data_IF_432218686174
#
_entry.id   IF_432218686174
#
_cell.length_a   1.000
_cell.length_b   1.000
_cell.length_c   1.000
_cell.angle_alpha   90.00
_cell.angle_beta   90.00
_cell.angle_gamma   90.00
#
_symmetry.space_group_name_H-M   'P 1'
#
loop_
_entity.id
_entity.type
_entity.pdbx_description
1 polymer ?
#
# COMPACT_ATOMS: atom_id res chain seq x y z
N UNK A 1 -20.28 -15.90 -27.30
CA UNK A 1 -19.67 -14.95 -27.26
C UNK A 1 -19.38 -13.76 -27.98
N UNK A 2 -20.04 -12.97 -28.27
CA UNK A 2 -19.67 -12.11 -29.27
C UNK A 2 -18.84 -10.70 -29.30
N UNK A 3 -19.35 -10.05 -28.16
CA UNK A 3 -18.37 -8.78 -27.75
C UNK A 3 -16.84 -9.19 -27.88
N UNK A 4 -16.02 -8.67 -27.83
CA UNK A 4 -14.46 -8.49 -27.72
C UNK A 4 -14.00 -7.88 -25.83
N UNK A 5 -14.34 -7.33 -25.58
CA UNK A 5 -14.60 -6.90 -24.32
C UNK A 5 -14.51 -8.29 -23.14
N UNK A 6 -15.62 -8.80 -23.71
CA UNK A 6 -16.04 -10.56 -22.36
C UNK A 6 -15.04 -11.30 -22.81
N UNK A 7 -15.08 -11.52 -23.87
CA UNK A 7 -13.67 -12.41 -24.77
C UNK A 7 -12.39 -11.94 -23.88
N UNK A 8 -11.91 -10.69 -23.63
CA UNK A 8 -10.37 -10.49 -22.84
C UNK A 8 -10.69 -10.49 -21.58
N UNK A 9 -11.45 -10.19 -20.87
CA UNK A 9 -11.51 -10.26 -19.82
C UNK A 9 -11.66 -12.09 -19.17
N UNK A 10 -12.33 -12.79 -20.19
CA UNK A 10 -12.68 -14.37 -19.77
C UNK A 10 -10.96 -14.90 -20.17
N UNK A 11 -10.18 -14.29 -20.53
CA UNK A 11 -8.99 -14.81 -21.34
C UNK A 11 -7.73 -14.20 -20.28
N UNK A 12 -8.03 -13.34 -19.92
CA UNK A 12 -7.19 -12.48 -18.74
C UNK A 12 -7.80 -13.46 -17.54
N UNK A 13 -8.95 -13.50 -16.86
CA UNK A 13 -8.99 -14.01 -15.86
C UNK A 13 -8.70 -15.81 -15.75
N UNK A 14 -9.02 -16.26 -17.06
CA UNK A 14 -7.72 -17.66 -16.99
C UNK A 14 -6.71 -17.81 -17.00
N UNK A 15 -5.93 -16.77 -17.83
CA UNK A 15 -4.51 -16.90 -17.71
C UNK A 15 -3.94 -16.39 -16.13
N UNK A 16 -4.77 -15.98 -15.64
CA UNK A 16 -4.33 -15.30 -14.23
C UNK A 16 -4.11 -16.32 -13.72
N UNK A 17 -5.55 -17.20 -13.01
CA UNK A 17 -5.77 -18.53 -12.64
C UNK A 17 -5.19 -19.38 -12.73
N UNK A 18 -4.58 -19.96 -13.85
CA UNK A 18 -3.60 -20.78 -14.32
C UNK A 18 -2.48 -20.55 -14.09
N UNK A 19 -2.15 -19.23 -14.07
CA UNK A 19 -0.62 -19.09 -14.24
C UNK A 19 -0.84 -18.81 -12.02
N UNK A 20 -1.53 -18.27 -11.18
CA UNK A 20 -1.69 -18.57 -9.61
C UNK A 20 -1.96 -20.39 -9.63
N UNK A 21 -2.30 -21.03 -10.45
CA UNK A 21 -2.34 -22.63 -9.86
C UNK A 21 -0.98 -23.10 -10.25
N UNK A 22 -0.13 -22.86 -11.30
CA UNK A 22 1.22 -23.32 -11.53
C UNK A 22 1.98 -22.70 -10.74
N UNK A 23 1.71 -21.60 -10.12
CA UNK A 23 2.61 -20.67 -9.01
C UNK A 23 2.45 -21.59 -7.88
N UNK A 24 1.44 -21.78 -6.90
CA UNK A 24 1.22 -22.78 -6.35
C UNK A 24 2.10 -23.81 -5.87
N UNK A 25 2.24 -24.55 -7.01
CA UNK A 25 2.78 -26.04 -7.33
C UNK A 25 4.44 -25.50 -7.27
N UNK A 26 4.61 -24.55 -7.41
CA UNK A 26 6.05 -24.34 -7.11
C UNK A 26 6.83 -24.02 -5.75
N UNK A 27 7.96 -24.61 -5.99
CA UNK A 27 8.39 -24.23 -4.11
C UNK A 27 7.99 -22.65 -3.48
N UNK A 28 8.50 -22.01 -4.83
CA UNK A 28 8.54 -20.12 -3.91
C UNK A 28 6.80 -19.95 -4.56
N UNK A 29 6.04 -20.83 -4.45
CA UNK A 29 4.70 -20.13 -4.34
C UNK A 29 3.92 -21.17 -2.94
N UNK A 30 4.44 -22.69 -2.61
CA UNK A 30 4.39 -22.89 -1.73
C UNK A 30 5.10 -21.79 -0.03
N UNK A 31 6.13 -21.35 -0.78
CA UNK A 31 6.54 -20.57 0.95
C UNK A 31 5.74 -18.97 0.55
N UNK A 32 4.96 -18.90 -0.09
CA UNK A 32 4.54 -17.98 -0.52
C UNK A 32 2.83 -17.69 0.59
N UNK A 33 2.35 -19.66 -0.11
CA UNK A 33 1.19 -19.18 0.84
C UNK A 33 1.21 -19.62 2.55
N UNK A 34 2.72 -20.27 2.89
CA UNK A 34 2.77 -20.16 4.00
C UNK A 34 3.35 -19.16 4.68
N UNK A 35 3.56 -18.31 4.01
CA UNK A 35 4.09 -16.90 4.73
C UNK A 35 2.90 -16.01 4.95
N UNK A 36 1.93 -15.95 3.42
CA UNK A 36 0.26 -15.54 3.80
C UNK A 36 -0.42 -16.19 4.71
N UNK A 37 -0.48 -17.50 5.19
CA UNK A 37 -0.99 -17.85 6.12
C UNK A 37 -0.59 -17.77 7.54
N UNK A 38 0.87 -17.33 7.85
CA UNK A 38 1.59 -17.04 9.48
C UNK A 38 1.39 -16.05 8.84
N UNK A 39 1.24 -14.83 8.12
CA UNK A 39 0.36 -13.82 8.68
C UNK A 39 -0.79 -13.03 8.55
N UNK A 40 -2.05 -13.97 8.29
CA UNK A 40 -3.15 -14.31 8.14
C UNK A 40 -3.19 -14.75 9.77
N UNK A 41 -2.30 -15.78 10.28
CA UNK A 41 -2.88 -16.48 11.85
C UNK A 41 -2.13 -15.39 12.84
N UNK A 42 -0.57 -14.78 11.89
CA UNK A 42 -0.40 -13.66 13.08
C UNK A 42 -1.16 -12.05 13.61
N UNK A 43 -1.92 -11.56 12.16
CA UNK A 43 -2.63 -10.54 12.21
C UNK A 43 -4.02 -10.79 13.16
N UNK A 44 -4.22 -12.05 12.94
CA UNK A 44 -5.59 -12.66 13.56
C UNK A 44 -5.51 -12.72 15.41
N UNK A 45 -4.15 -13.23 15.18
CA UNK A 45 -3.37 -13.30 16.74
C UNK A 45 -3.34 -11.99 17.79
N UNK A 46 -2.75 -11.09 16.82
CA UNK A 46 -2.96 -9.56 17.36
C UNK A 46 -3.79 -8.82 17.84
N UNK A 47 -5.20 -9.16 17.01
CA UNK A 47 -6.55 -8.46 16.72
C UNK A 47 -7.61 -8.96 17.53
N UNK A 48 -7.47 -10.07 17.92
CA UNK A 48 -8.59 -10.97 18.76
C UNK A 48 -8.69 -9.90 20.05
N UNK A 49 -7.16 -9.16 20.29
CA UNK A 49 -7.60 -8.32 21.55
C UNK A 49 -7.88 -7.31 22.07
N UNK A 50 -8.44 -6.60 20.92
CA UNK A 50 -9.27 -5.16 20.60
C UNK A 50 -10.28 -5.44 20.46
N UNK A 51 -11.11 -5.22 21.99
CA UNK A 51 -12.58 -4.84 21.68
C UNK A 51 -13.19 -3.56 21.42
N UNK A 52 -13.94 -3.40 20.33
CA UNK A 52 -14.42 -2.19 20.07
C UNK A 52 -13.43 -1.70 18.69
N UNK A 53 -13.37 -2.88 17.85
CA UNK A 53 -12.37 -2.36 16.34
C UNK A 53 -13.52 -1.70 15.27
N UNK A 54 -14.78 -2.50 15.48
CA UNK A 54 -15.46 -1.93 14.59
C UNK A 54 -16.48 -0.60 14.43
N UNK A 55 -16.41 -0.52 16.65
CA UNK A 55 -16.59 0.90 16.54
C UNK A 55 -15.40 2.06 16.23
N UNK A 56 -14.47 2.21 16.27
CA UNK A 56 -13.09 2.61 15.81
C UNK A 56 -13.18 2.72 14.31
N UNK A 57 -13.55 2.06 13.64
CA UNK A 57 -13.97 1.49 11.91
C UNK A 57 -14.68 2.74 11.51
N UNK A 58 -16.12 2.35 12.38
CA UNK A 58 -17.23 3.52 12.00
C UNK A 58 -16.86 5.10 12.53
N UNK A 59 -16.48 5.16 13.40
CA UNK A 59 -15.75 6.97 13.72
C UNK A 59 -13.93 7.09 12.82
N UNK A 60 -13.55 6.27 12.23
CA UNK A 60 -12.24 6.90 11.71
C UNK A 60 -12.18 6.36 10.63
N UNK A 61 -12.64 5.30 10.23
CA UNK A 61 -12.49 4.63 8.75
C UNK A 61 -13.04 5.58 7.40
N UNK A 62 -14.16 6.37 7.40
CA UNK A 62 -14.38 7.04 6.66
C UNK A 62 -13.57 8.44 6.29
N UNK A 63 -13.26 9.04 7.13
CA UNK A 63 -12.11 10.37 7.09
C UNK A 63 -10.53 9.87 6.50
N UNK A 64 -10.24 8.55 7.43
CA UNK A 64 -9.31 7.72 6.83
C UNK A 64 -8.84 7.34 5.30
N UNK A 65 -9.94 6.85 4.66
CA UNK A 65 -10.09 6.08 3.97
C UNK A 65 -10.37 7.53 3.15
N UNK A 66 -10.68 8.66 3.06
CA UNK A 66 -10.58 9.93 2.13
C UNK A 66 -9.53 10.47 2.23
N UNK A 67 -9.08 10.10 3.33
CA UNK A 67 -7.37 10.87 3.27
C UNK A 67 -6.31 10.50 2.29
N UNK A 68 -6.74 8.71 2.49
CA UNK A 68 -5.67 8.47 1.44
C UNK A 68 -6.50 8.04 -0.11
N UNK A 69 -7.16 8.77 -0.53
CA UNK A 69 -8.17 9.29 -1.69
C UNK A 69 -7.48 10.54 -1.98
N UNK A 70 -7.20 11.27 -1.31
CA UNK A 70 -6.71 12.70 -1.17
C UNK A 70 -5.25 12.36 -1.16
N UNK A 71 -4.24 12.01 -0.82
CA UNK A 71 -3.38 11.19 -0.67
C UNK A 71 -2.91 10.76 -2.07
N UNK A 72 -3.61 10.46 -2.64
CA UNK A 72 -3.89 9.73 -4.02
C UNK A 72 -3.81 10.46 -5.53
N UNK A 73 -4.47 11.72 -4.79
CA UNK A 73 -4.56 12.68 -5.78
C UNK A 73 -3.25 13.41 -6.12
N UNK A 74 -2.23 13.28 -5.61
CA UNK A 74 -0.64 13.29 -5.67
C UNK A 74 0.00 12.66 -6.77
N UNK A 75 -0.45 11.22 -6.38
CA UNK A 75 0.15 9.99 -7.16
C UNK A 75 -0.18 10.11 -8.85
N UNK A 76 1.18 10.28 -9.36
CA UNK A 76 1.10 10.09 -10.78
C UNK A 76 0.04 9.22 -11.96
N UNK A 77 -0.68 8.52 -10.91
CA UNK A 77 -1.05 7.45 -11.42
C UNK A 77 -2.44 7.66 -12.36
N UNK A 78 -2.25 7.60 -13.52
CA UNK A 78 -3.05 7.77 -15.18
C UNK A 78 -3.26 6.35 -15.18
N UNK A 79 -4.41 6.08 -15.91
CA UNK A 79 -4.90 5.52 -17.11
C UNK A 79 -3.81 4.62 -16.93
N UNK A 80 -3.91 2.79 -16.33
CA UNK A 80 -2.50 1.84 -16.65
C UNK A 80 -3.07 0.73 -17.30
N UNK A 81 -2.38 0.75 -18.18
CA UNK A 81 -2.34 -0.24 -19.09
C UNK A 81 -1.25 -1.26 -18.73
N UNK A 82 -0.80 -2.73 -18.84
CA UNK A 82 0.40 -3.32 -18.50
C UNK A 82 0.88 -3.29 -20.05
N UNK A 83 2.09 -3.31 -20.18
CA UNK A 83 2.67 -2.49 -21.39
C UNK A 83 2.11 -3.68 -22.92
N UNK A 84 2.56 -5.26 -22.01
CA UNK A 84 1.96 -6.64 -22.74
C UNK A 84 0.67 -6.59 -23.38
N UNK A 85 -0.61 -5.47 -22.76
CA UNK A 85 -1.86 -5.38 -23.10
C UNK A 85 -2.18 -3.96 -24.10
N UNK A 86 -1.18 -3.35 -23.78
CA UNK A 86 -0.94 -1.81 -24.99
C UNK A 86 -0.90 -1.98 -26.22
N UNK A 87 -0.18 -2.86 -26.64
CA UNK A 87 -0.06 -3.61 -27.87
C UNK A 87 -1.39 -3.90 -28.85
N UNK A 88 -1.97 -4.96 -28.03
CA UNK A 88 -3.38 -5.67 -28.27
C UNK A 88 -4.40 -4.92 -28.47
N UNK A 89 -4.56 -4.00 -26.96
CA UNK A 89 -5.64 -2.86 -26.73
C UNK A 89 -5.48 -1.84 -27.74
N UNK A 90 -4.82 -1.20 -28.06
CA UNK A 90 -4.50 -0.06 -29.00
C UNK A 90 -5.00 -0.47 -30.25
N UNK A 91 -5.19 -1.72 -30.61
CA UNK A 91 -4.62 -2.44 -32.21
C UNK A 91 -6.47 -3.02 -32.57
N UNK A 92 -7.04 -3.22 -31.04
CA UNK A 92 -8.77 -4.21 -31.13
C UNK A 92 -9.63 -2.29 -31.40
N UNK A 93 -10.46 -3.46 -31.72
CA UNK A 93 -11.73 -2.19 -32.59
C UNK A 93 -12.59 -1.94 -30.79
N UNK A 94 -11.78 -1.82 -30.17
CA UNK A 94 -12.54 -1.16 -28.54
C UNK A 94 -12.82 0.05 -28.36
N UNK A 95 -14.16 0.66 -27.89
CA UNK A 95 -14.56 1.86 -27.69
C UNK A 95 -13.71 2.51 -26.80
N UNK A 96 -13.53 3.90 -26.44
CA UNK A 96 -12.90 4.07 -25.10
C UNK A 96 -13.78 3.60 -23.93
N UNK A 97 -14.71 3.87 -23.52
CA UNK A 97 -15.55 3.68 -22.58
C UNK A 97 -15.55 1.71 -22.09
N UNK A 98 -15.26 0.99 -23.19
CA UNK A 98 -14.67 -0.52 -23.20
C UNK A 98 -13.34 -0.59 -22.35
N UNK A 99 -12.44 0.28 -22.88
CA UNK A 99 -11.11 0.45 -22.08
C UNK A 99 -11.33 0.91 -20.83
N UNK A 100 -12.03 2.04 -20.32
CA UNK A 100 -12.00 1.88 -19.44
C UNK A 100 -13.03 1.29 -18.24
N UNK A 101 -13.81 0.39 -18.70
CA UNK A 101 -14.62 -0.56 -18.09
C UNK A 101 -13.69 -1.83 -17.54
N UNK A 102 -12.67 -2.37 -19.20
CA UNK A 102 -12.14 -3.27 -18.79
C UNK A 102 -11.24 -3.16 -17.70
N UNK A 103 -10.07 -1.67 -17.43
CA UNK A 103 -9.60 -1.37 -16.52
C UNK A 103 -10.09 -1.35 -15.09
N UNK A 104 -11.00 -1.02 -15.05
CA UNK A 104 -12.05 -1.00 -13.81
C UNK A 104 -12.00 -2.50 -13.22
N UNK A 105 -12.56 -3.01 -14.19
CA UNK A 105 -12.42 -4.79 -13.85
C UNK A 105 -11.08 -5.49 -13.85
N UNK A 106 -10.26 -5.23 -14.59
CA UNK A 106 -8.63 -5.33 -13.16
C UNK A 106 -8.16 -5.38 -12.03
N UNK A 107 -8.81 -3.76 -11.91
CA UNK A 107 -9.10 -3.00 -10.54
C UNK A 107 -9.50 -3.80 -9.78
N UNK A 108 -10.97 -4.03 -10.04
CA UNK A 108 -11.80 -5.11 -9.47
C UNK A 108 -11.52 -6.48 -8.64
N UNK A 109 -10.96 -7.22 -9.39
CA UNK A 109 -9.97 -7.90 -9.08
C UNK A 109 -9.22 -7.85 -8.43
N UNK A 110 -8.14 -7.05 -8.65
CA UNK A 110 -6.92 -6.86 -6.91
C UNK A 110 -7.91 -6.40 -6.12
N UNK A 111 -8.87 -6.08 -6.11
CA UNK A 111 -9.52 -5.01 -5.07
C UNK A 111 -10.14 -6.28 -4.53
N UNK A 112 -10.93 -7.66 -4.96
CA UNK A 112 -11.71 -8.19 -4.72
C UNK A 112 -10.92 -9.69 -3.84
N UNK A 113 -8.97 -9.95 -4.38
CA UNK A 113 -8.52 -10.32 -3.71
C UNK A 113 -8.07 -9.79 -2.33
N UNK A 114 -7.86 -8.45 -2.16
CA UNK A 114 -7.43 -7.33 -1.48
C UNK A 114 -8.55 -7.93 -0.11
N UNK A 115 -9.45 -7.46 -0.37
CA UNK A 115 -10.82 -7.57 0.09
C UNK A 115 -10.87 -9.30 0.72
N UNK A 116 -10.80 -9.97 0.42
CA UNK A 116 -10.91 -11.31 0.33
C UNK A 116 -9.63 -11.41 1.55
N UNK A 117 -8.45 -10.93 1.31
CA UNK A 117 -7.24 -11.29 2.14
C UNK A 117 -7.82 -10.20 3.37
N UNK A 118 -8.46 -9.42 3.26
CA UNK A 118 -8.84 -8.68 5.01
C UNK A 118 -9.99 -9.08 5.83
N UNK A 119 -10.70 -9.64 4.45
CA UNK A 119 -12.08 -10.49 5.07
C UNK A 119 -11.99 -11.73 6.22
N UNK A 120 -10.81 -12.69 6.24
CA UNK A 120 -10.73 -13.82 6.74
C UNK A 120 -9.80 -12.70 7.85
N UNK A 121 -9.42 -11.96 8.30
CA UNK A 121 -8.69 -11.26 9.46
C UNK A 121 -10.02 -11.37 10.79
N UNK A 122 -9.59 -11.83 12.00
CA UNK A 122 -10.63 -12.25 13.01
C UNK A 122 -11.20 -11.32 13.36
N UNK A 123 -10.44 -10.00 13.38
CA UNK A 123 -11.08 -8.91 13.79
C UNK A 123 -12.71 -8.44 13.49
N UNK A 124 -13.18 -8.57 12.36
CA UNK A 124 -14.85 -8.40 12.07
C UNK A 124 -15.84 -9.43 12.26
N UNK A 125 -15.47 -10.58 13.10
CA UNK A 125 -16.14 -11.62 13.40
C UNK A 125 -17.71 -10.87 13.97
N UNK A 126 -17.68 -9.27 14.38
CA UNK A 126 -19.67 -9.19 14.35
C UNK A 126 -19.82 -8.46 13.47
N UNK A 127 -18.76 -8.01 12.36
CA UNK A 127 -20.20 -7.94 10.95
C UNK A 127 -19.83 -9.37 10.05
N UNK A 128 -20.87 -9.98 9.69
CA UNK A 128 -21.10 -11.47 8.85
C UNK A 128 -19.69 -11.37 7.94
N UNK A 129 -18.85 -12.29 8.12
CA UNK A 129 -18.12 -12.17 6.97
C UNK A 129 -17.88 -11.78 5.90
N UNK A 130 -19.44 -11.79 5.28
CA UNK A 130 -19.71 -11.42 3.91
C UNK A 130 -19.78 -9.69 4.00
N UNK A 131 -19.97 -9.35 4.95
CA UNK A 131 -20.16 -7.74 4.95
C UNK A 131 -18.27 -7.17 5.25
N UNK A 132 -18.16 -7.73 6.10
CA UNK A 132 -16.56 -7.29 6.11
C UNK A 132 -15.82 -7.30 4.54
N UNK A 133 -16.08 -8.99 3.55
CA UNK A 133 -15.33 -8.84 2.43
C UNK A 133 -16.21 -8.05 1.31
N UNK A 134 -17.09 -7.90 1.15
CA UNK A 134 -18.21 -7.06 0.24
C UNK A 134 -17.31 -5.11 1.24
N UNK A 135 -17.16 -4.88 2.14
CA UNK A 135 -16.81 -3.53 2.05
C UNK A 135 -15.59 -3.04 1.67
N UNK A 136 -14.65 -4.09 2.42
CA UNK A 136 -12.87 -4.06 2.17
C UNK A 136 -12.60 -3.92 0.45
N UNK A 137 -13.29 -5.08 0.33
CA UNK A 137 -13.55 -4.88 -1.65
C UNK A 137 -14.18 -3.04 -2.41
N UNK A 138 -15.48 -2.99 -2.08
CA UNK A 138 -15.72 -1.24 -2.11
C UNK A 138 -14.86 -0.67 -1.72
N UNK A 139 -13.94 -0.78 -0.76
CA UNK A 139 -13.06 0.80 0.37
C UNK A 139 -11.84 0.85 -0.89
N UNK A 140 -11.66 -0.69 -1.47
CA UNK A 140 -10.05 -0.66 -2.07
C UNK A 140 -10.49 -0.33 -3.75
N UNK A 141 -11.47 -0.69 -4.18
CA UNK A 141 -11.51 -0.45 -5.47
C UNK A 141 -12.56 1.09 -5.35
N UNK A 142 -12.51 1.86 -4.33
CA UNK A 142 -12.73 3.15 -4.16
C UNK A 142 -11.42 3.72 -4.75
N UNK A 143 -10.29 3.38 -3.29
CA UNK A 143 -9.13 3.77 -3.15
C UNK A 143 -8.41 4.17 -4.89
N UNK A 144 -8.65 2.63 -5.45
CA UNK A 144 -8.30 2.58 -7.21
C UNK A 144 -9.01 3.12 -8.02
N UNK A 145 -9.97 3.53 -7.99
CA UNK A 145 -11.16 4.10 -9.13
C UNK A 145 -11.07 5.56 -8.94
N UNK A 146 -10.97 5.94 -7.92
CA UNK A 146 -10.58 7.36 -7.31
C UNK A 146 -9.39 8.10 -7.99
N UNK A 147 -8.22 7.24 -8.03
CA UNK A 147 -6.94 7.45 -8.12
C UNK A 147 -6.76 7.75 -9.76
N UNK A 148 -7.30 7.11 -10.17
CA UNK A 148 -8.08 7.33 -11.81
C UNK A 148 -8.70 8.53 -12.20
N UNK A 149 -9.70 8.77 -11.50
CA UNK A 149 -10.61 9.60 -12.07
C UNK A 149 -9.69 10.85 -11.56
N UNK A 150 -9.54 11.38 -10.41
CA UNK A 150 -8.67 12.27 -9.83
C UNK A 150 -7.40 12.27 -11.20
N UNK A 151 -6.68 11.54 -11.50
CA UNK A 151 -5.33 11.52 -12.69
C UNK A 151 -5.97 12.09 -14.09
N UNK A 152 -7.61 11.69 -14.72
CA UNK A 152 -7.78 12.30 -15.62
C UNK A 152 -8.64 13.05 -15.38
N UNK A 153 -9.04 13.50 -14.29
CA UNK A 153 -9.45 15.21 -14.02
C UNK A 153 -8.64 16.13 -13.90
N UNK A 154 -7.37 15.44 -13.76
CA UNK A 154 -5.99 16.62 -13.43
C UNK A 154 -5.82 17.12 -15.04
N UNK A 155 -5.86 15.98 -16.04
CA UNK A 155 -5.97 15.73 -17.33
C UNK A 155 -6.66 16.61 -18.05
N UNK A 156 -7.91 16.40 -17.81
CA UNK A 156 -9.25 17.08 -18.06
C UNK A 156 -8.61 18.89 -17.81
N UNK A 157 -8.20 19.40 -16.37
CA UNK A 157 -8.15 20.34 -16.30
C UNK A 157 -7.09 21.35 -16.78
N UNK A 158 -5.85 20.37 -16.85
CA UNK A 158 -4.55 20.74 -17.78
C UNK A 158 -5.03 20.84 -18.86
N UNK A 159 -5.83 20.93 -20.12
CA UNK A 159 -6.49 21.10 -20.77
C UNK A 159 -6.94 22.55 -21.44
N UNK A 160 -8.16 22.79 -20.18
CA UNK A 160 -9.10 23.42 -20.21
C UNK A 160 -9.37 24.41 -19.16
N UNK A 161 -8.13 24.10 -18.16
CA UNK A 161 -8.11 25.59 -17.25
C UNK A 161 -6.58 26.11 -16.97
N UNK A 162 -6.41 27.43 -16.73
CA UNK A 162 -5.15 27.95 -16.95
C UNK A 162 -4.57 27.55 -16.14
N UNK A 163 -2.91 27.65 -15.87
CA UNK A 163 -1.98 27.42 -14.74
C UNK A 163 -2.60 27.75 -13.57
N UNK A 164 -3.05 29.39 -13.74
CA UNK A 164 -3.56 29.83 -12.29
C UNK A 164 -4.95 29.42 -11.52
N UNK A 165 -5.65 28.56 -12.78
CA UNK A 165 -6.74 28.10 -11.75
C UNK A 165 -6.94 26.89 -11.20
N UNK A 166 -6.06 26.16 -12.02
CA UNK A 166 -5.31 24.64 -11.78
C UNK A 166 -4.73 24.78 -10.04
N UNK A 167 -3.93 25.96 -9.86
CA UNK A 167 -3.20 25.74 -8.37
C UNK A 167 -4.37 26.39 -7.47
N UNK A 168 -5.30 27.24 -7.80
CA UNK A 168 -6.55 27.15 -7.21
C UNK A 168 -7.42 26.02 -6.57
N UNK A 169 -7.88 25.36 -7.92
CA UNK A 169 -8.18 23.87 -7.18
C UNK A 169 -7.39 23.22 -7.09
N UNK A 170 -5.82 22.99 -6.93
CA UNK A 170 -5.11 22.30 -6.09
C UNK A 170 -5.67 22.64 -4.45
N UNK A 171 -5.38 24.11 -4.56
CA UNK A 171 -5.12 24.56 -2.90
C UNK A 171 -6.54 24.41 -2.58
N UNK A 172 -7.64 24.35 -3.00
CA UNK A 172 -8.96 23.79 -2.69
C UNK A 172 -9.00 22.90 -2.46
N UNK A 173 -8.92 21.68 -3.08
CA UNK A 173 -8.67 20.45 -2.94
C UNK A 173 -8.00 19.91 -1.41
N UNK A 174 -7.07 20.78 -1.07
CA UNK A 174 -5.95 19.93 -0.47
C UNK A 174 -5.67 20.86 0.74
N UNK A 175 -5.60 22.28 0.26
CA UNK A 175 -5.46 23.20 1.45
C UNK A 175 -6.86 23.81 2.33
N UNK A 176 -7.83 23.72 1.66
CA UNK A 176 -9.37 24.22 2.52
C UNK A 176 -9.20 22.88 3.72
N UNK A 177 -9.69 21.63 2.52
CA UNK A 177 -10.05 20.35 4.09
C UNK A 177 -9.03 20.57 5.34
N UNK A 178 -7.71 20.61 4.86
CA UNK A 178 -6.57 20.76 5.83
C UNK A 178 -6.78 21.47 7.03
N UNK A 179 -6.77 23.08 6.63
CA UNK A 179 -7.14 24.18 7.28
C UNK A 179 -8.42 23.85 8.27
N UNK A 180 -9.56 23.89 7.35
CA UNK A 180 -10.64 23.44 8.29
C UNK A 180 -10.21 22.49 9.48
N UNK A 181 -9.61 21.04 9.56
CA UNK A 181 -9.39 20.16 10.06
C UNK A 181 -7.96 20.92 11.13
N UNK A 182 -7.53 21.93 10.89
CA UNK A 182 -6.28 22.28 11.56
C UNK A 182 -6.68 23.34 12.79
N UNK A 183 -7.70 24.17 11.89
CA UNK A 183 -8.72 25.51 13.02
C UNK A 183 -9.90 24.06 13.69
N UNK A 184 -10.56 23.49 13.54
CA UNK A 184 -11.00 22.80 14.42
C UNK A 184 -9.94 22.10 15.31
N UNK A 185 -8.98 21.94 15.16
CA UNK A 185 -8.07 21.45 16.23
C UNK A 185 -7.38 22.28 16.74
N UNK A 186 -7.52 23.46 16.69
CA UNK A 186 -7.29 24.30 17.69
C UNK A 186 -7.95 25.06 18.24
N UNK A 187 -9.32 25.10 17.86
CA UNK A 187 -10.31 25.52 18.92
C UNK A 187 -10.78 24.66 19.79
N UNK A 188 -10.62 23.74 19.91
CA UNK A 188 -10.62 22.09 20.51
C UNK A 188 -9.47 21.27 21.42
N UNK A 189 -8.53 21.87 22.03
CA UNK A 189 -7.30 21.69 22.25
C UNK A 189 -7.41 20.85 23.05
N UNK A 190 -8.70 20.76 23.79
CA UNK A 190 -8.72 19.79 25.08
C UNK A 190 -9.42 18.68 24.81
N UNK A 191 -9.96 18.02 23.38
CA UNK A 191 -10.40 16.80 23.15
C UNK A 191 -9.47 15.76 23.14
N UNK A 192 -10.01 14.40 23.66
CA UNK A 192 -9.14 13.91 23.30
C UNK A 192 -9.10 13.59 21.43
N UNK A 193 -8.14 12.78 20.82
CA UNK A 193 -8.30 12.60 19.84
C UNK A 193 -9.58 12.12 19.17
N UNK A 194 -9.83 10.77 19.80
CA UNK A 194 -10.97 9.92 19.86
C UNK A 194 -12.44 10.76 19.39
N UNK A 195 -12.34 11.63 20.69
CA UNK A 195 -13.77 12.48 20.66
C UNK A 195 -13.52 13.82 19.63
N UNK A 196 -12.60 14.15 18.99
CA UNK A 196 -12.31 14.90 17.82
C UNK A 196 -12.54 14.50 16.54
N UNK A 197 -12.36 12.93 15.98
CA UNK A 197 -12.72 12.51 14.86
C UNK A 197 -14.32 12.41 15.05
N UNK A 198 -14.70 12.22 16.09
CA UNK A 198 -16.22 11.56 16.37
C UNK A 198 -17.16 12.88 16.21
N UNK A 199 -16.40 13.73 16.52
CA UNK A 199 -17.42 15.04 16.71
C UNK A 199 -16.92 16.06 15.94
N UNK A 200 -16.30 16.20 15.28
CA UNK A 200 -15.42 17.14 13.81
C UNK A 200 -16.43 16.50 12.67
N UNK A 201 -16.95 18.16 12.39
CA UNK A 201 -17.72 18.34 11.52
C UNK A 201 -16.83 18.69 10.46
N UNK A 202 -15.38 19.09 10.06
CA UNK A 202 -14.71 19.35 8.84
C UNK A 202 -14.63 17.39 8.53
N UNK A 203 -13.63 16.51 9.60
CA UNK A 203 -14.08 15.28 9.03
C UNK A 203 -14.82 14.35 8.96
N UNK A 204 -15.86 14.99 9.61
CA UNK A 204 -17.77 14.60 8.87
C UNK A 204 -17.81 14.94 7.21
N UNK A 205 -17.62 16.12 7.09
CA UNK A 205 -18.02 16.30 5.60
C UNK A 205 -17.20 15.73 4.48
N UNK A 206 -15.29 15.84 5.00
CA UNK A 206 -14.33 15.04 3.81
C UNK A 206 -14.66 13.77 4.10
N UNK A 207 -15.15 13.17 5.21
CA UNK A 207 -15.53 11.71 4.95
C UNK A 207 -16.50 11.39 4.23
N UNK A 208 -17.40 12.08 4.31
CA UNK A 208 -18.79 11.82 4.04
C UNK A 208 -18.59 10.95 2.36
N UNK A 209 -18.11 11.29 1.80
CA UNK A 209 -18.10 10.26 -0.01
C UNK A 209 -17.56 8.80 1.03
N UNK A 210 -16.75 8.41 1.52
CA UNK A 210 -16.28 7.29 1.70
C UNK A 210 -17.11 6.71 2.90
N UNK A 211 -17.66 7.34 3.73
CA UNK A 211 -19.21 6.81 4.98
C UNK A 211 -19.43 5.45 4.31
N UNK A 212 -20.44 5.14 2.75
CA UNK A 212 -20.97 4.23 1.80
C UNK A 212 -20.27 3.37 2.40
N UNK A 213 -19.01 2.87 2.20
CA UNK A 213 -18.19 2.19 1.72
C UNK A 213 -17.35 1.61 2.98
N UNK A 214 -17.18 2.86 4.01
CA UNK A 214 -16.99 1.93 5.30
C UNK A 214 -18.13 1.16 5.98
N UNK A 215 -19.36 2.37 6.15
CA UNK A 215 -20.72 1.33 6.84
C UNK A 215 -20.90 0.34 6.16
N UNK A 216 -20.48 -0.60 4.89
CA UNK A 216 -21.25 -1.77 4.29
C UNK A 216 -19.78 -2.81 5.33
N UNK A 217 -19.06 -2.21 5.51
CA UNK A 217 -18.10 -3.67 6.01
C UNK A 217 -18.74 -3.26 8.03
N UNK A 218 -19.26 -2.35 8.07
CA UNK A 218 -19.55 -2.21 9.23
C UNK A 218 -21.76 -2.18 9.87
N UNK A 219 -22.18 -2.55 8.93
CA UNK A 219 -23.56 -2.75 8.45
C UNK A 219 -24.10 -3.67 9.63
N UNK A 220 -24.64 -3.22 10.63
CA UNK A 220 -25.30 -4.10 11.51
C UNK A 220 -26.63 -5.37 10.93
N UNK A 221 -27.39 -4.99 9.96
CA UNK A 221 -28.53 -6.15 9.19
C UNK A 221 -28.36 -5.54 7.49
N UNK A 222 -28.63 -6.74 6.68
CA UNK A 222 -28.23 -7.27 5.75
C UNK A 222 -28.96 -6.11 4.86
N UNK A 223 -30.31 -5.15 5.25
CA UNK A 223 -30.48 -4.21 5.18
C UNK A 223 -29.98 -2.98 4.63
N UNK A 224 -29.15 -2.37 6.35
CA UNK A 224 -28.31 -1.76 6.08
C UNK A 224 -27.19 -1.72 4.90
N UNK A 225 -26.68 -3.03 4.89
CA UNK A 225 -25.89 -3.95 4.17
C UNK A 225 -26.04 -3.38 2.59
N UNK A 226 -27.40 -3.80 2.11
CA UNK A 226 -27.79 -3.42 0.66
C UNK A 226 -27.66 -1.93 0.39
N UNK A 227 -28.51 -1.63 1.15
CA UNK A 227 -28.41 0.11 1.13
C UNK A 227 -26.92 0.74 1.02
N UNK A 228 -26.20 0.72 1.90
CA UNK A 228 -24.66 0.89 1.93
C UNK A 228 -24.00 0.55 0.70
N UNK A 229 -24.04 -0.69 -0.16
CA UNK A 229 -23.36 -1.47 -0.39
C UNK A 229 -23.96 -0.83 -2.21
N UNK A 230 -24.99 -0.90 -2.24
CA UNK A 230 -25.70 -0.49 -3.83
C UNK A 230 -25.32 1.61 -3.65
N UNK A 231 -25.51 2.07 -2.36
CA UNK A 231 -24.89 3.73 -2.76
C UNK A 231 -23.35 3.33 -2.49
N UNK A 232 -22.34 2.27 -2.47
CA UNK A 232 -21.12 2.77 -2.59
C UNK A 232 -20.89 2.29 -4.28
N UNK A 233 -22.01 1.18 -5.22
CA UNK A 233 -21.44 0.48 -6.23
C UNK A 233 -21.93 2.00 -7.02
N UNK A 234 -23.20 3.11 -6.60
CA UNK A 234 -23.79 3.85 -7.42
C UNK A 234 -22.36 4.78 -7.48
N UNK A 235 -22.39 4.85 -6.11
CA UNK A 235 -20.29 6.45 -6.58
C UNK A 235 -19.86 6.02 -7.30
N UNK A 236 -18.98 4.59 -7.25
CA UNK A 236 -18.24 3.81 -8.18
C UNK A 236 -18.45 4.00 -9.76
N UNK A 237 -20.38 3.49 -9.86
CA UNK A 237 -20.15 3.78 -11.47
C UNK A 237 -20.38 5.15 -11.71
N UNK A 238 -20.89 6.69 -11.25
CA UNK A 238 -20.58 7.42 -11.20
C UNK A 238 -19.31 8.23 -11.44
N UNK A 239 -17.86 7.71 -10.81
CA UNK A 239 -17.15 7.96 -10.97
C UNK A 239 -16.56 7.44 -12.23
N UNK A 240 -17.17 6.08 -12.72
CA UNK A 240 -16.52 5.46 -14.38
C UNK A 240 -17.33 6.02 -15.35
N UNK A 241 -18.53 6.42 -15.22
CA UNK A 241 -19.62 7.37 -15.83
C UNK A 241 -18.98 8.73 -16.44
N UNK A 242 -18.55 9.24 -15.33
CA UNK A 242 -17.57 10.61 -15.64
C UNK A 242 -16.22 10.43 -16.32
N UNK A 243 -15.44 9.76 -15.96
CA UNK A 243 -14.39 9.11 -16.79
C UNK A 243 -14.53 8.94 -17.95
N UNK A 244 -15.49 8.58 -18.07
CA UNK A 244 -15.92 8.19 -19.79
C UNK A 244 -16.45 9.28 -20.32
N UNK A 245 -16.90 10.42 -20.02
CA UNK A 245 -17.73 11.71 -20.66
C UNK A 245 -16.65 12.12 -20.54
N UNK A 246 -14.99 12.90 -19.73
CA UNK A 246 -14.07 13.77 -19.62
C UNK A 246 -13.84 13.24 -21.27
N UNK A 247 -13.83 13.96 -22.12
CA UNK A 247 -12.70 13.94 -23.34
C UNK A 247 -11.03 14.65 -23.54
N UNK A 248 -10.65 13.43 -23.08
CA UNK A 248 -8.97 14.00 -22.93
C UNK A 248 -8.04 12.94 -23.76
N UNK A 249 -7.90 13.12 -24.41
CA UNK A 249 -6.48 12.37 -25.45
C UNK A 249 -5.96 11.94 -24.33
N UNK A 250 -6.42 10.42 -24.36
CA UNK A 250 -6.04 9.31 -23.57
C UNK A 250 -4.84 8.54 -24.02
N UNK A 251 -4.62 8.36 -25.15
CA UNK A 251 -4.21 6.77 -25.72
C UNK A 251 -2.54 7.80 -25.28
N UNK A 252 -2.26 8.76 -26.18
CA UNK A 252 -0.78 8.88 -26.07
C UNK A 252 -0.60 9.62 -24.64
N UNK A 253 -1.06 10.00 -23.43
CA UNK A 253 -1.09 10.38 -22.03
C UNK A 253 -0.52 9.04 -21.54
N UNK A 254 -1.60 7.59 -21.90
CA UNK A 254 -1.76 6.52 -21.50
C UNK A 254 -0.25 5.52 -22.06
N UNK A 255 -0.19 5.53 -23.16
CA UNK A 255 1.58 5.31 -24.44
C UNK A 255 2.71 5.75 -23.14
N UNK A 256 2.81 7.11 -23.05
CA UNK A 256 3.71 7.53 -22.90
C UNK A 256 3.68 7.68 -21.05
N UNK A 257 2.68 7.20 -20.36
CA UNK A 257 2.55 6.62 -19.33
C UNK A 257 3.12 5.13 -18.94
N UNK A 258 2.77 4.71 -19.70
CA UNK A 258 3.30 3.10 -19.49
C UNK A 258 4.47 2.96 -20.15
N UNK A 259 5.25 3.27 -20.74
CA UNK A 259 6.42 3.37 -21.50
C UNK A 259 7.22 3.82 -20.48
N UNK A 260 7.26 4.86 -19.89
CA UNK A 260 8.07 5.39 -18.62
C UNK A 260 7.50 4.26 -17.32
N UNK A 261 6.57 3.74 -17.32
CA UNK A 261 6.80 3.00 -15.89
C UNK A 261 6.84 1.55 -16.65
N UNK A 262 7.08 1.33 -18.11
CA UNK A 262 7.91 -0.31 -18.66
C UNK A 262 9.24 0.04 -18.27
N UNK A 263 9.70 1.05 -18.56
CA UNK A 263 11.39 1.89 -18.94
C UNK A 263 11.61 1.61 -16.51
N UNK A 264 10.68 1.80 -16.07
CA UNK A 264 10.77 2.30 -14.82
C UNK A 264 10.75 0.79 -13.70
N UNK A 265 10.24 -0.14 -14.64
CA UNK A 265 9.88 -1.68 -13.97
C UNK A 265 11.37 -2.28 -14.45
N UNK A 266 11.46 -2.03 -16.05
CA UNK A 266 12.87 -2.88 -16.63
C UNK A 266 14.15 -2.40 -15.93
N UNK A 267 14.01 -1.00 -15.33
CA UNK A 267 14.79 -0.72 -14.17
C UNK A 267 14.95 -1.00 -13.03
N UNK A 268 13.60 -1.38 -12.58
CA UNK A 268 13.68 -2.27 -11.13
C UNK A 268 14.13 -3.40 -11.37
N UNK A 269 13.96 -4.14 -12.61
CA UNK A 269 13.97 -5.63 -12.94
C UNK A 269 15.69 -5.89 -13.05
N UNK A 270 16.39 -4.84 -13.36
CA UNK A 270 18.03 -4.78 -13.98
C UNK A 270 18.77 -4.00 -12.51
N UNK A 271 17.70 -3.67 -11.01
CA UNK A 271 18.80 -3.58 -9.99
C UNK A 271 18.39 -2.33 -10.06
N UNK A 272 18.37 -1.25 -10.86
CA UNK A 272 17.93 0.07 -11.07
C UNK A 272 17.08 0.42 -9.93
N UNK A 273 16.27 0.00 -9.49
CA UNK A 273 15.09 0.24 -8.22
C UNK A 273 14.85 1.47 -9.01
N UNK A 274 13.10 1.98 -8.36
CA UNK A 274 12.78 3.19 -8.46
C UNK A 274 13.33 4.24 -7.83
N UNK A 275 14.37 4.03 -7.39
CA UNK A 275 14.98 5.19 -6.56
C UNK A 275 16.78 5.12 -6.97
N UNK A 276 16.81 4.61 -8.22
CA UNK A 276 18.09 4.30 -8.95
C UNK A 276 19.15 5.53 -8.92
N UNK A 277 20.29 5.56 -8.40
CA UNK A 277 21.05 6.80 -8.91
C UNK A 277 21.00 8.31 -8.66
N UNK A 278 20.65 8.69 -7.62
CA UNK A 278 21.17 9.99 -7.25
C UNK A 278 22.27 10.37 -6.77
N UNK A 279 23.32 10.67 -8.05
CA UNK A 279 24.46 11.38 -7.62
C UNK A 279 25.03 12.07 -7.17
N UNK A 280 24.86 11.56 -5.56
CA UNK A 280 25.09 12.21 -4.19
C UNK A 280 26.71 12.11 -3.96
N UNK A 281 27.25 13.23 -3.65
CA UNK A 281 28.55 13.35 -3.99
C UNK A 281 28.53 13.00 -2.06
N UNK A 282 28.26 11.43 -1.71
CA UNK A 282 28.37 11.52 -0.20
C UNK A 282 29.41 10.55 0.50
N UNK A 283 30.26 10.21 1.17
CA UNK A 283 30.63 9.84 2.51
C UNK A 283 31.13 8.56 2.27
N UNK A 284 32.76 8.41 1.67
CA UNK A 284 33.14 6.74 1.75
C UNK A 284 33.09 6.05 2.89
N UNK A 285 32.56 4.81 3.10
CA UNK A 285 32.63 3.96 3.90
C UNK A 285 33.98 3.05 3.93
N UNK A 286 34.59 3.10 5.20
CA UNK A 286 36.17 2.79 5.04
C UNK A 286 35.72 0.61 4.48
N UNK A 287 36.57 0.10 4.00
CA UNK A 287 36.62 -1.27 3.39
C UNK A 287 36.41 -1.65 4.44
N UNK A 288 35.47 -3.23 4.64
CA UNK A 288 35.41 -4.01 5.40
C UNK A 288 36.96 -5.23 5.04
N UNK A 289 36.68 -6.21 6.19
CA UNK A 289 37.90 -7.38 6.05
C UNK A 289 37.82 -8.07 4.71
N UNK A 290 38.68 -8.80 4.38
CA UNK A 290 38.85 -9.47 3.58
C UNK A 290 38.28 -11.19 3.66
N UNK A 291 36.88 -11.20 4.17
CA UNK A 291 35.92 -12.53 4.90
C UNK A 291 35.75 -13.51 3.83
N UNK A 292 37.03 -14.32 2.94
CA UNK A 292 37.22 -14.83 1.58
C UNK A 292 36.43 -14.38 0.71
N UNK A 293 36.83 -13.08 0.94
CA UNK A 293 36.17 -12.08 -0.63
C UNK A 293 34.68 -11.54 -0.42
N UNK A 294 33.53 -11.90 0.57
CA UNK A 294 32.31 -11.89 1.40
C UNK A 294 32.56 -10.43 1.57
N UNK A 295 33.72 -10.06 2.33
CA UNK A 295 33.81 -8.09 2.94
C UNK A 295 33.64 -7.30 1.73
N UNK A 296 34.50 -7.30 0.57
CA UNK A 296 33.91 -6.03 -0.54
C UNK A 296 33.05 -6.65 -1.17
N UNK A 297 32.69 -7.24 -1.40
CA UNK A 297 30.49 -7.08 -2.17
C UNK A 297 29.67 -6.84 -0.96
N UNK A 298 29.97 -6.91 0.29
CA UNK A 298 29.21 -6.50 1.27
C UNK A 298 29.74 -4.97 1.18
N UNK A 299 30.33 -4.56 1.54
CA UNK A 299 31.31 -3.40 1.27
C UNK A 299 30.60 -2.22 0.01
N UNK A 300 30.64 -3.20 -1.07
CA UNK A 300 29.91 -2.22 -2.74
C UNK A 300 28.46 -2.50 -2.02
N UNK A 301 27.63 -3.30 -1.60
CA UNK A 301 26.17 -3.34 -1.21
C UNK A 301 26.07 -2.04 -0.49
N UNK A 302 27.02 -1.76 0.46
CA UNK A 302 26.53 -0.94 1.59
C UNK A 302 26.58 0.42 1.25
N UNK A 303 27.55 0.45 0.03
CA UNK A 303 28.31 1.81 -0.27
C UNK A 303 27.12 2.34 -1.31
N UNK A 304 26.35 1.34 -2.42
CA UNK A 304 25.05 1.53 -2.98
C UNK A 304 24.15 2.11 -2.09
N UNK A 305 23.49 1.51 -1.18
CA UNK A 305 22.46 1.59 0.13
C UNK A 305 22.90 2.87 0.51
N UNK A 306 23.99 3.87 1.04
CA UNK A 306 24.36 4.97 1.52
C UNK A 306 24.00 5.60 0.63
N UNK A 307 24.55 5.84 -0.64
CA UNK A 307 24.68 6.68 -2.10
C UNK A 307 23.08 6.44 -2.36
N UNK A 308 21.95 5.58 -1.99
CA UNK A 308 20.77 5.13 -2.10
C UNK A 308 19.60 5.98 -0.84
N UNK A 309 19.85 7.12 -0.34
CA UNK A 309 18.99 7.40 0.96
C UNK A 309 17.61 7.30 0.81
N UNK A 310 16.86 7.49 -0.45
CA UNK A 310 15.72 7.60 -0.54
C UNK A 310 14.64 6.85 0.02
N UNK A 311 15.12 5.15 -0.57
CA UNK A 311 14.87 3.94 -0.08
C UNK A 311 14.22 4.25 1.61
N UNK A 312 15.94 3.75 2.13
CA UNK A 312 15.97 3.80 3.33
C UNK A 312 15.17 5.30 4.10
N UNK A 313 15.36 6.16 3.76
CA UNK A 313 14.45 7.23 4.61
C UNK A 313 13.05 7.27 4.13
N UNK A 314 12.29 6.28 2.74
CA UNK A 314 10.85 6.04 2.62
C UNK A 314 10.56 4.79 3.76
N UNK A 315 11.59 4.06 3.91
CA UNK A 315 11.66 2.65 5.57
C UNK A 315 11.61 3.74 6.38
N UNK A 316 12.15 4.16 6.95
CA UNK A 316 12.35 4.64 8.27
C UNK A 316 11.14 6.06 8.68
N UNK A 317 10.51 6.50 7.12
CA UNK A 317 9.18 6.95 7.59
C UNK A 317 8.33 5.73 8.19
N UNK A 318 8.25 5.30 6.89
CA UNK A 318 6.97 3.91 6.88
C UNK A 318 6.62 3.43 8.70
N UNK A 319 8.47 3.13 9.33
CA UNK A 319 8.29 2.34 10.45
C UNK A 319 8.08 3.73 11.70
N UNK A 320 8.38 5.01 11.20
CA UNK A 320 8.61 6.05 12.36
C UNK A 320 7.04 6.63 12.29
N UNK A 321 6.31 6.51 11.08
CA UNK A 321 5.09 6.67 11.17
C UNK A 321 3.44 5.62 12.06
N UNK A 322 4.40 3.96 11.50
CA UNK A 322 3.74 2.77 12.01
C UNK A 322 3.88 3.07 14.09
N UNK A 323 5.41 3.23 14.00
CA UNK A 323 5.30 3.81 15.09
C UNK A 323 4.82 4.62 15.87
N UNK A 324 4.87 6.05 15.73
CA UNK A 324 4.50 7.02 15.93
C UNK A 324 2.66 6.86 16.26
N UNK A 325 2.16 5.92 15.37
CA UNK A 325 0.97 5.63 15.43
C UNK A 325 0.42 5.04 16.60
N UNK A 326 1.18 3.72 16.58
CA UNK A 326 1.27 2.83 18.07
C UNK A 326 1.45 3.57 19.34
N UNK A 327 2.28 4.64 19.23
CA UNK A 327 2.51 5.34 20.44
C UNK A 327 1.90 6.51 20.76
N UNK A 328 1.64 7.24 19.72
CA UNK A 328 0.64 8.23 19.99
C UNK A 328 -0.74 8.13 20.36
N UNK A 329 -1.39 7.32 19.60
CA UNK A 329 -2.44 7.20 20.04
C UNK A 329 -3.34 6.86 21.21
N UNK A 330 -2.72 5.60 21.83
CA UNK A 330 -2.81 5.99 23.24
C UNK A 330 -2.50 6.59 24.07
N UNK A 331 -1.30 7.69 23.89
CA UNK A 331 -0.40 8.42 24.87
C UNK A 331 -2.06 9.65 24.61
N UNK A 332 -2.58 9.97 23.15
CA UNK A 332 -3.44 10.55 23.22
C UNK A 332 -5.10 10.29 24.01
N UNK A 333 -5.08 9.06 24.39
CA UNK A 333 -6.63 8.52 24.98
C UNK A 333 -6.30 8.92 26.66
N UNK A 334 -5.23 8.73 27.16
CA UNK A 334 -5.38 8.79 28.45
C UNK A 334 -4.45 8.22 29.13
N UNK A 335 -3.53 7.16 28.33
CA UNK A 335 -2.76 5.97 28.47
C UNK A 335 -3.39 5.14 29.56
N UNK A 336 -4.45 4.26 29.05
CA UNK A 336 -5.10 3.35 28.84
C UNK A 336 -4.34 1.92 28.76
N UNK A 337 -3.82 1.61 30.02
CA UNK A 337 -2.93 0.45 29.34
C UNK A 337 -2.93 -0.66 28.45
N UNK A 338 -4.30 -0.99 28.75
CA UNK A 338 -5.03 -2.39 27.82
C UNK A 338 -4.60 -1.64 26.33
N UNK A 339 -5.06 -0.76 26.28
CA UNK A 339 -5.12 -0.41 24.80
C UNK A 339 -3.67 0.66 24.53
N UNK A 340 -2.80 0.64 25.09
CA UNK A 340 -1.48 0.75 25.10
C UNK A 340 -0.39 -0.48 24.72
N UNK A 341 -0.58 -1.60 25.42
CA UNK A 341 -0.20 -2.87 25.35
C UNK A 341 -1.01 -2.98 23.71
N UNK A 342 -2.54 -3.08 23.32
CA UNK A 342 -2.95 -3.57 22.00
C UNK A 342 -2.03 -2.98 20.68
N UNK A 343 -1.96 -1.43 20.93
CA UNK A 343 -1.52 -0.93 19.81
C UNK A 343 0.13 -1.12 19.80
N UNK A 344 1.06 -1.33 21.09
CA UNK A 344 2.04 -1.76 21.19
C UNK A 344 2.01 -3.52 19.77
N UNK A 345 1.46 -4.34 20.60
CA UNK A 345 1.38 -5.77 19.53
C UNK A 345 0.84 -5.34 17.98
N UNK A 346 0.15 -4.68 17.92
CA UNK A 346 -0.08 -4.02 16.41
C UNK A 346 1.22 -3.48 15.94
N UNK A 347 1.99 -2.84 16.30
CA UNK A 347 3.22 -1.36 16.04
C UNK A 347 3.90 -3.42 15.95
N UNK A 348 4.37 -3.70 16.56
CA UNK A 348 5.51 -4.61 16.71
C UNK A 348 5.26 -5.54 15.15
N UNK A 349 3.85 -6.31 15.30
CA UNK A 349 3.49 -7.09 14.28
C UNK A 349 3.61 -6.37 12.87
N UNK A 350 3.58 -4.89 12.96
CA UNK A 350 3.66 -4.72 11.81
C UNK A 350 4.84 -4.00 10.86
N UNK A 351 5.64 -4.19 11.95
CA UNK A 351 7.22 -3.41 11.86
C UNK A 351 8.10 -4.72 11.48
N UNK A 352 7.40 -5.91 12.38
CA UNK A 352 7.88 -7.05 11.96
C UNK A 352 8.06 -7.72 10.33
N UNK A 353 6.84 -7.14 9.67
CA UNK A 353 6.30 -7.34 8.71
C UNK A 353 6.84 -6.24 7.50
N UNK A 354 7.63 -5.21 7.92
CA UNK A 354 8.19 -4.25 6.80
C UNK A 354 9.22 -5.06 5.86
N UNK A 355 9.75 -5.37 6.65
CA UNK A 355 11.14 -6.14 5.66
C UNK A 355 10.31 -6.96 4.87
N UNK A 356 9.07 -7.90 4.91
CA UNK A 356 9.02 -8.54 3.87
C UNK A 356 7.98 -7.90 2.80
N UNK A 357 7.67 -6.16 2.70
CA UNK A 357 7.08 -5.24 1.83
C UNK A 357 7.86 -4.47 1.25
N UNK A 358 9.48 -4.59 1.91
CA UNK A 358 10.59 -4.05 1.24
C UNK A 358 11.44 -5.10 0.57
N UNK A 359 11.46 -6.21 0.48
CA UNK A 359 11.86 -6.97 -0.41
C UNK A 359 12.17 -6.67 -1.52
N UNK A 360 11.15 -6.32 -2.30
CA UNK A 360 10.50 -5.50 -3.72
C UNK A 360 11.30 -4.26 -3.79
N UNK A 361 12.04 -3.34 -2.74
CA UNK A 361 11.93 -1.87 -3.02
C UNK A 361 13.84 -2.07 -2.35
N UNK A 362 14.15 -2.63 -1.78
CA UNK A 362 15.17 -2.51 -1.10
C UNK A 362 16.29 -3.88 -1.87
N UNK A 363 16.48 -3.86 -3.53
CA UNK A 363 17.42 -4.16 -4.54
C UNK A 363 18.92 -4.31 -4.01
N UNK A 364 19.41 -4.47 -3.11
CA UNK A 364 20.80 -4.60 -2.87
C UNK A 364 20.90 -5.82 -2.69
N UNK A 365 20.57 -7.06 -3.54
CA UNK A 365 20.99 -8.25 -3.64
C UNK A 365 21.09 -8.67 -5.08
N UNK A 366 21.02 -10.15 -5.46
CA UNK A 366 21.59 -10.51 -6.89
C UNK A 366 20.69 -9.79 -8.15
N UNK A 367 19.62 -9.56 -7.39
CA UNK A 367 18.60 -8.51 -8.84
C UNK A 367 19.37 -7.14 -9.93
N UNK A 368 19.69 -7.17 -8.29
CA UNK A 368 20.78 -5.79 -8.66
C UNK A 368 22.10 -5.60 -10.15
N UNK A 369 22.57 -7.17 -9.84
CA UNK A 369 23.91 -7.05 -10.80
C UNK A 369 23.47 -8.11 -11.60
N UNK A 370 22.32 -8.27 -11.90
CA UNK A 370 21.82 -9.38 -12.74
C UNK A 370 22.49 -9.05 -14.13
N UNK A 371 22.66 -8.19 -14.78
CA UNK A 371 23.58 -7.99 -16.10
C UNK A 371 25.00 -7.66 -15.95
N UNK A 372 25.68 -7.71 -14.61
CA UNK A 372 26.70 -7.76 -14.62
C UNK A 372 27.21 -9.43 -13.82
N UNK A 373 26.08 -10.05 -14.04
CA UNK A 373 26.23 -11.67 -13.56
C UNK A 373 27.75 -12.11 -14.01
N UNK A 374 28.27 -12.39 -15.35
CA UNK A 374 28.89 -12.76 -15.95
C UNK A 374 30.22 -12.24 -15.34
N UNK A 375 30.37 -10.88 -14.85
CA UNK A 375 31.56 -10.52 -14.35
C UNK A 375 31.41 -10.96 -13.02
N UNK A 376 30.80 -11.24 -12.07
CA UNK A 376 30.38 -11.62 -11.02
C UNK A 376 31.25 -12.92 -10.96
N UNK A 377 30.66 -14.11 -11.90
CA UNK A 377 31.04 -15.32 -12.23
C UNK A 377 32.51 -15.41 -12.48
N UNK A 378 33.39 -14.37 -12.99
CA UNK A 378 34.40 -14.25 -13.19
C UNK A 378 36.04 -13.59 -12.29
N UNK A 379 35.28 -13.52 -11.37
CA UNK A 379 35.78 -13.18 -9.76
C UNK A 379 36.56 -14.50 -9.20
N UNK A 380 37.67 -14.28 -8.71
CA UNK A 380 38.19 -15.41 -7.90
C UNK A 380 37.57 -15.56 -6.64
N UNK A 381 36.48 -15.73 -5.99
CA UNK A 381 35.56 -15.57 -4.61
C UNK A 381 35.24 -16.95 -4.93
N UNK A 382 34.78 -17.24 -4.05
CA UNK A 382 33.81 -18.46 -3.76
C UNK A 382 32.36 -17.63 -3.96
N UNK A 383 31.14 -19.11 -4.36
CA UNK A 383 30.08 -18.64 -4.75
C UNK A 383 29.48 -18.43 -3.75
N UNK A 384 29.84 -19.02 -2.32
CA UNK A 384 29.10 -18.93 -1.20
C UNK A 384 29.23 -17.44 -0.45
N UNK A 385 30.70 -17.41 -0.59
CA UNK A 385 31.21 -15.67 -0.31
C UNK A 385 30.53 -14.84 -1.15
N UNK A 386 29.99 -15.01 -2.25
CA UNK A 386 30.13 -13.67 -3.26
C UNK A 386 28.25 -13.77 -2.93
N UNK A 387 27.81 -15.02 -2.49
CA UNK A 387 26.36 -14.67 -2.27
C UNK A 387 25.80 -13.88 -0.76
N UNK A 388 26.20 -14.59 0.52
CA UNK A 388 26.86 -13.55 1.16
C UNK A 388 26.98 -12.63 1.79
N UNK A 389 27.77 -12.32 0.96
CA UNK A 389 28.53 -10.50 0.71
C UNK A 389 27.39 -10.08 0.07
N UNK A 390 26.80 -10.56 -1.03
CA UNK A 390 24.99 -9.66 -1.88
C UNK A 390 24.20 -9.77 -0.67
N UNK A 391 24.00 -10.86 0.23
CA UNK A 391 22.30 -11.18 0.66
C UNK A 391 23.12 -10.35 2.02
N UNK A 392 24.00 -9.97 2.90
CA UNK A 392 24.28 -9.58 4.15
C UNK A 392 23.73 -8.80 4.80
N UNK A 393 24.40 -7.70 3.49
CA UNK A 393 23.74 -6.08 3.60
C UNK A 393 22.26 -5.59 3.72
N UNK A 394 21.52 -6.50 3.04
CA UNK A 394 20.00 -6.16 3.31
C UNK A 394 19.76 -6.90 4.07
N UNK A 395 20.01 -8.08 4.57
CA UNK A 395 19.41 -8.72 5.61
C UNK A 395 19.97 -7.82 7.01
N UNK A 396 21.41 -7.84 7.39
CA UNK A 396 21.39 -6.91 8.16
C UNK A 396 20.60 -5.61 8.43
N UNK A 397 20.64 -4.65 7.39
CA UNK A 397 19.67 -3.84 7.34
C UNK A 397 18.42 -3.34 7.96
N UNK A 398 18.20 -4.85 7.08
CA UNK A 398 16.10 -4.93 7.61
C UNK A 398 16.12 -5.40 8.97
N UNK A 399 16.72 -6.29 9.40
CA UNK A 399 16.64 -6.83 10.86
C UNK A 399 17.80 -5.70 11.69
N UNK A 400 18.19 -4.97 11.52
CA UNK A 400 18.45 -3.34 12.16
C UNK A 400 17.21 -2.42 12.31
N UNK A 401 16.45 -2.29 11.70
CA UNK A 401 15.66 -1.15 10.90
C UNK A 401 14.24 -1.79 11.76
N UNK A 402 14.34 -3.21 12.04
CA UNK A 402 13.28 -3.97 12.60
C UNK A 402 13.68 -3.97 14.40
N UNK A 403 14.84 -4.54 14.47
CA UNK A 403 15.14 -4.55 15.98
C UNK A 403 14.91 -3.24 16.74
N UNK A 404 15.20 -1.94 16.08
CA UNK A 404 15.14 -1.27 16.29
C UNK A 404 13.67 -0.37 16.77
N UNK A 405 12.70 -0.55 15.66
CA UNK A 405 11.57 -0.64 16.03
C UNK A 405 10.75 -1.01 16.86
N UNK A 406 10.98 -2.58 17.26
CA UNK A 406 10.32 -2.95 18.01
C UNK A 406 11.07 -3.04 19.18
N UNK A 407 11.98 -2.73 19.23
CA UNK A 407 12.64 -2.27 20.75
C UNK A 407 12.34 -1.13 20.83
N UNK A 408 11.93 0.45 19.68
CA UNK A 408 11.37 1.62 20.72
C UNK A 408 9.79 1.56 21.06
N UNK A 409 8.80 0.96 20.02
CA UNK A 409 7.65 -0.20 20.31
C UNK A 409 7.86 -0.80 22.04
N UNK A 410 8.83 -2.02 22.21
CA UNK A 410 8.50 -2.05 23.51
C UNK A 410 8.48 -1.28 24.69
N UNK A 411 9.79 -0.91 24.31
CA UNK A 411 10.48 0.30 25.56
C UNK A 411 9.19 1.79 25.85
N UNK A 412 8.10 2.04 24.46
CA UNK A 412 7.24 2.51 24.77
C UNK A 412 6.23 2.32 25.27
N UNK A 413 5.82 0.81 25.52
CA UNK A 413 4.35 0.44 25.37
C UNK A 413 4.51 -1.19 26.35
N UNK A 414 5.37 -2.09 26.52
CA UNK A 414 5.64 -2.47 27.15
C UNK A 414 4.89 -3.66 27.09
N UNK A 415 4.36 -3.86 25.66
CA UNK A 415 3.59 -5.04 25.11
C UNK A 415 4.08 -6.25 24.57
N UNK A 416 5.50 -6.96 24.51
CA UNK A 416 5.75 -7.89 24.87
C UNK A 416 6.15 -8.78 26.53
N UNK A 417 6.83 -7.99 27.21
CA UNK A 417 7.23 -8.14 28.48
C UNK A 417 5.44 -8.44 29.31
N UNK A 418 4.36 -7.82 28.92
CA UNK A 418 2.98 -7.98 29.33
C UNK A 418 2.35 -9.37 28.67
N UNK A 419 3.02 -9.29 27.39
CA UNK A 419 2.61 -11.04 26.47
C UNK A 419 2.94 -12.16 27.03
N UNK A 420 4.21 -12.24 27.34
CA UNK A 420 5.00 -13.18 27.97
C UNK A 420 4.53 -13.69 29.74
N UNK A 421 4.01 -12.78 30.37
CA UNK A 421 3.48 -12.87 31.69
C UNK A 421 2.04 -13.25 31.22
N UNK A 422 1.44 -12.78 30.16
CA UNK A 422 -0.06 -13.75 30.21
C UNK A 422 0.28 -14.97 29.58
N UNK A 423 1.24 -15.01 29.25
CA UNK A 423 1.97 -16.83 28.46
C UNK A 423 2.01 -17.82 29.47
N UNK A 424 2.79 -16.88 30.34
CA UNK A 424 3.34 -18.04 31.93
C UNK A 424 1.98 -18.13 32.85
N UNK A 425 1.76 -17.28 32.62
CA UNK A 425 0.03 -17.28 33.78
C UNK A 425 -0.78 -17.91 33.17
N UNK A 426 -0.73 -18.43 32.04
CA UNK A 426 -2.37 -19.39 31.24
C UNK A 426 -1.55 -20.85 31.08
#
# INVERSE_FOLDING_TARGET
MSHPLVWLLWRDTRNVTASLIARVSQPRGALSIAGLVLFCAAVGFTTRSSPGFAGNVSAYGAPSVMGLVMLGAFSPLGLYFRPADVDWLLTAPLTRAELVVYNVALRARTALLSGLFLSILPTWRSAGWWQAFTGFTLVFLLLQVSGQWLAVVRAWLALHVPRAGRWLIAIAFAVVPAAAVALELRARSDLALREFFRDSIALAVIGAPARPFVATAAAPTALAWCVAAGTSLAILAAFVAHICRLDVPYLEAAIRHSERRALRFARMRSGGGTFGASTSTVRRIPMFPHLAGAGPVAWRQIQELVRNPRGILMLLAIVGLVSAAAIGVPFLRGRDARLVVDMGRTGIFLVTFIPLLMGENLACDFRRDLDRMGQLKSWPISSLALAAGQIAPAAAFATAVQVIGVLTLELATSALSAGLTLLVLA
#
